data_IF_937630356846
#
_entry.id   IF_937630356846
#
_cell.length_a   1.000
_cell.length_b   1.000
_cell.length_c   1.000
_cell.angle_alpha   90.00
_cell.angle_beta   90.00
_cell.angle_gamma   90.00
#
_symmetry.space_group_name_H-M   'P 1'
#
loop_
_entity.id
_entity.type
_entity.pdbx_description
1 polymer ?
#
# COMPACT_ATOMS: atom_id res chain seq x y z
N UNK A 1 43.32 -4.29 -29.33
CA UNK A 1 41.23 -4.64 -28.89
C UNK A 1 41.27 -2.90 -28.81
N UNK A 2 40.55 -2.57 -29.38
CA UNK A 2 39.92 -1.06 -29.10
C UNK A 2 39.06 -1.59 -28.78
N UNK A 3 38.76 -0.52 -27.64
CA UNK A 3 37.40 -0.30 -26.61
C UNK A 3 36.57 0.55 -27.76
N UNK A 4 35.43 -0.12 -28.04
CA UNK A 4 34.38 1.12 -28.50
C UNK A 4 34.23 1.46 -27.55
N UNK A 5 34.46 3.14 -27.29
CA UNK A 5 33.50 3.82 -26.65
C UNK A 5 32.11 3.83 -27.12
N UNK A 6 31.27 3.03 -26.53
CA UNK A 6 29.49 3.33 -26.64
C UNK A 6 29.39 5.16 -26.13
N UNK A 7 29.11 5.49 -27.80
CA UNK A 7 28.64 6.98 -27.65
C UNK A 7 27.48 7.07 -26.88
N UNK A 8 27.07 7.22 -25.36
CA UNK A 8 25.80 7.61 -24.87
C UNK A 8 25.61 8.85 -25.85
N UNK A 9 24.13 8.96 -26.65
CA UNK A 9 23.71 9.93 -26.91
C UNK A 9 23.60 11.22 -25.79
N UNK A 10 24.28 12.37 -26.23
CA UNK A 10 23.93 13.66 -24.95
C UNK A 10 22.18 13.62 -24.62
N UNK A 11 21.03 12.41 -24.19
CA UNK A 11 19.88 12.96 -23.83
C UNK A 11 19.91 13.30 -22.29
N UNK A 12 19.02 14.21 -22.45
CA UNK A 12 18.59 14.53 -20.94
C UNK A 12 17.52 13.93 -20.41
N UNK A 13 17.58 13.95 -19.02
CA UNK A 13 16.39 13.00 -18.53
C UNK A 13 15.64 13.81 -17.55
N UNK A 14 14.56 13.98 -17.63
CA UNK A 14 13.57 15.00 -16.09
C UNK A 14 13.34 13.65 -15.17
N UNK A 15 13.07 13.84 -13.92
CA UNK A 15 12.51 12.84 -12.92
C UNK A 15 11.77 14.00 -12.12
N UNK A 16 10.47 13.60 -12.25
CA UNK A 16 9.52 14.58 -11.20
C UNK A 16 9.03 13.52 -10.12
N UNK A 17 9.52 13.73 -8.99
CA UNK A 17 8.77 13.43 -7.93
C UNK A 17 10.17 12.61 -7.27
N UNK A 18 10.55 12.70 -6.04
CA UNK A 18 11.53 12.15 -5.08
C UNK A 18 11.09 11.52 -4.30
N UNK A 19 10.13 10.56 -4.44
CA UNK A 19 9.73 9.54 -3.79
C UNK A 19 10.43 8.18 -4.37
N UNK A 20 10.43 7.07 -3.23
CA UNK A 20 10.88 5.71 -3.81
C UNK A 20 11.30 5.87 -5.29
N UNK A 21 10.53 5.38 -6.20
CA UNK A 21 10.13 4.99 -6.97
C UNK A 21 10.52 6.50 -8.01
N UNK A 22 10.73 7.37 -8.04
CA UNK A 22 11.83 7.95 -8.32
C UNK A 22 13.15 8.54 -8.48
N UNK A 23 13.55 8.33 -7.26
CA UNK A 23 14.59 8.16 -6.66
C UNK A 23 15.72 6.81 -7.20
N UNK A 24 14.80 5.69 -7.28
CA UNK A 24 15.43 4.69 -7.43
C UNK A 24 15.51 4.56 -9.56
N UNK A 25 14.56 5.25 -9.74
CA UNK A 25 14.55 5.72 -11.51
C UNK A 25 15.98 6.70 -11.48
N UNK A 26 16.18 8.01 -10.59
CA UNK A 26 17.24 8.58 -11.19
C UNK A 26 18.22 8.17 -10.94
N UNK A 27 18.84 6.87 -9.95
CA UNK A 27 19.78 6.31 -9.74
C UNK A 27 20.37 5.74 -10.92
N UNK A 28 19.65 4.17 -11.36
CA UNK A 28 19.71 3.93 -12.50
C UNK A 28 20.06 4.47 -13.79
N UNK A 29 19.53 5.48 -14.18
CA UNK A 29 20.11 6.70 -15.16
C UNK A 29 21.30 6.95 -14.92
N UNK A 30 21.07 7.67 -13.53
CA UNK A 30 22.50 8.71 -13.50
C UNK A 30 23.91 7.67 -13.29
N UNK A 31 23.70 6.47 -12.75
CA UNK A 31 24.76 5.17 -13.01
C UNK A 31 25.29 4.98 -13.89
N UNK A 32 24.33 4.85 -14.97
CA UNK A 32 24.13 4.41 -16.58
C UNK A 32 25.13 5.91 -17.42
N UNK A 33 25.16 6.86 -16.50
CA UNK A 33 25.96 8.03 -17.12
C UNK A 33 24.68 9.10 -17.96
N UNK A 34 23.26 8.87 -17.82
CA UNK A 34 22.50 9.31 -18.49
C UNK A 34 22.70 10.67 -17.69
N UNK A 35 22.03 12.13 -18.30
CA UNK A 35 21.92 13.37 -17.72
C UNK A 35 20.62 13.56 -16.96
N UNK A 36 20.53 13.41 -15.52
CA UNK A 36 19.42 12.82 -15.24
C UNK A 36 19.17 13.90 -14.29
N UNK A 37 17.98 14.99 -13.93
CA UNK A 37 17.52 15.93 -13.15
C UNK A 37 16.29 15.56 -12.35
N UNK A 38 16.50 15.55 -11.17
CA UNK A 38 15.59 14.90 -10.18
C UNK A 38 14.61 16.28 -9.51
N UNK A 39 13.50 16.41 -9.74
CA UNK A 39 12.40 17.22 -9.53
C UNK A 39 11.57 17.04 -8.03
N UNK A 40 11.56 17.91 -7.00
CA UNK A 40 10.88 17.16 -5.93
C UNK A 40 10.43 18.81 -5.43
N UNK A 41 9.34 19.29 -4.92
CA UNK A 41 8.27 19.94 -4.01
C UNK A 41 9.63 20.23 -2.46
N UNK A 42 9.75 19.09 -2.44
CA UNK A 42 10.52 18.83 -0.40
C UNK A 42 11.45 18.15 -0.65
N UNK A 43 11.83 17.12 0.52
CA UNK A 43 12.91 16.42 0.31
C UNK A 43 12.57 15.17 0.50
N UNK A 44 13.83 14.83 -0.59
CA UNK A 44 13.72 12.90 -1.09
C UNK A 44 13.56 11.93 -0.57
N UNK A 45 12.94 11.15 -0.59
CA UNK A 45 12.38 10.19 0.22
C UNK A 45 11.85 10.56 1.84
N UNK A 46 11.30 12.01 1.62
CA UNK A 46 9.69 11.83 2.89
C UNK A 46 9.85 10.68 3.32
N UNK A 47 8.73 10.56 2.23
CA UNK A 47 7.60 9.07 2.54
C UNK A 47 8.21 7.79 2.62
N UNK A 48 9.17 8.06 2.68
CA UNK A 48 10.13 6.82 3.28
C UNK A 48 9.87 6.79 4.72
N UNK A 49 9.80 7.31 5.81
CA UNK A 49 10.32 7.72 6.68
C UNK A 49 9.30 7.39 7.70
N UNK A 50 8.15 7.41 7.49
CA UNK A 50 7.20 6.68 8.52
C UNK A 50 6.60 5.44 8.33
N UNK A 51 7.39 4.62 6.99
CA UNK A 51 6.92 3.67 6.68
C UNK A 51 7.29 2.54 7.70
N UNK A 52 7.02 0.98 7.96
CA UNK A 52 6.75 0.21 9.24
C UNK A 52 7.04 0.59 10.51
N UNK A 53 6.49 1.87 10.57
CA UNK A 53 6.74 2.36 12.01
C UNK A 53 7.92 3.07 11.85
N UNK A 54 8.64 3.84 10.84
CA UNK A 54 9.77 4.28 11.27
C UNK A 54 11.05 3.54 10.98
N UNK A 55 10.76 1.84 10.66
CA UNK A 55 11.85 0.94 9.95
C UNK A 55 11.78 0.72 8.33
N UNK A 56 10.74 0.87 7.84
CA UNK A 56 11.13 0.83 6.39
C UNK A 56 10.81 -0.74 5.94
N UNK A 57 9.51 -1.21 6.17
CA UNK A 57 9.09 -2.55 5.16
C UNK A 57 9.18 -1.98 3.68
N UNK A 58 10.69 -2.40 3.30
CA UNK A 58 10.99 -2.79 2.33
C UNK A 58 10.86 -3.61 0.96
N UNK A 59 10.58 -4.61 1.06
CA UNK A 59 9.58 -5.87 0.49
C UNK A 59 9.17 -6.83 1.25
N UNK A 60 8.47 -7.76 0.43
CA UNK A 60 7.57 -8.95 1.10
C UNK A 60 8.73 -10.23 0.61
N UNK A 61 8.89 -11.01 1.07
CA UNK A 61 9.36 -11.97 1.05
C UNK A 61 9.02 -13.26 -0.20
N UNK A 62 8.33 -12.84 -0.76
CA UNK A 62 7.01 -13.71 -2.07
C UNK A 62 8.24 -12.87 -3.24
N UNK A 63 9.07 -14.55 -3.88
CA UNK A 63 9.93 -14.40 -4.82
C UNK A 63 9.81 -14.92 -5.91
N UNK A 64 8.52 -15.56 -5.98
CA UNK A 64 7.33 -16.03 -7.47
C UNK A 64 6.84 -14.77 -7.37
N UNK A 65 7.37 -14.14 -8.96
CA UNK A 65 6.45 -12.92 -9.38
C UNK A 65 5.13 -13.29 -9.62
N UNK A 66 4.51 -14.22 -9.42
CA UNK A 66 3.13 -14.68 -9.91
C UNK A 66 2.54 -14.44 -9.04
N UNK A 67 3.16 -15.40 -7.60
CA UNK A 67 2.43 -14.96 -6.38
C UNK A 67 2.44 -13.21 -5.65
N UNK A 68 3.56 -12.88 -5.93
CA UNK A 68 3.67 -11.36 -5.80
C UNK A 68 2.80 -10.84 -6.17
N UNK A 69 2.05 -10.68 -7.45
CA UNK A 69 0.92 -9.73 -7.77
C UNK A 69 -0.38 -10.14 -7.30
N UNK A 70 -0.48 -11.28 -6.79
CA UNK A 70 -1.88 -11.47 -6.00
C UNK A 70 -1.98 -10.83 -5.01
N UNK A 71 -0.56 -10.11 -4.32
CA UNK A 71 -1.49 -9.17 -3.18
C UNK A 71 -1.29 -7.55 -3.41
N UNK A 72 -1.93 -7.75 -4.83
CA UNK A 72 -2.29 -6.29 -5.58
C UNK A 72 -3.82 -6.49 -5.84
N UNK A 73 -4.66 -6.14 -4.68
CA UNK A 73 -6.05 -5.74 -5.41
C UNK A 73 -6.14 -5.33 -6.63
N UNK A 74 -5.60 -4.28 -7.74
CA UNK A 74 -5.64 -3.46 -8.16
C UNK A 74 -4.23 -3.50 -9.18
N UNK A 75 -4.06 -3.36 -9.93
CA UNK A 75 -3.27 -3.38 -10.84
C UNK A 75 -2.32 -5.18 -10.96
N UNK A 76 -2.66 -6.05 -10.31
CA UNK A 76 -2.41 -6.94 -10.44
C UNK A 76 -1.26 -7.60 -12.06
N UNK A 77 -2.29 -7.83 -13.02
CA UNK A 77 -2.14 -8.00 -14.36
C UNK A 77 -1.09 -7.46 -15.35
N UNK A 78 -1.14 -5.78 -14.93
CA UNK A 78 -0.16 -5.18 -15.33
C UNK A 78 1.16 -5.34 -14.51
N UNK A 79 1.25 -5.66 -13.18
CA UNK A 79 2.71 -6.14 -12.32
C UNK A 79 3.01 -7.22 -12.79
N UNK A 80 2.27 -8.20 -13.27
CA UNK A 80 3.16 -9.20 -13.48
C UNK A 80 4.36 -9.09 -15.00
N UNK A 81 3.83 -8.19 -15.69
CA UNK A 81 5.15 -7.76 -16.69
C UNK A 81 6.38 -6.92 -15.90
N UNK A 82 5.89 -6.61 -15.13
CA UNK A 82 6.89 -5.10 -13.69
C UNK A 82 7.68 -6.69 -12.91
N UNK A 83 6.84 -7.41 -12.49
CA UNK A 83 7.63 -7.88 -11.00
C UNK A 83 8.25 -9.29 -12.07
N UNK A 84 8.12 -9.54 -13.53
CA UNK A 84 9.11 -10.35 -14.33
C UNK A 84 10.55 -9.40 -14.83
N UNK A 85 10.44 -8.43 -14.51
CA UNK A 85 11.86 -8.08 -14.80
C UNK A 85 12.57 -7.53 -13.63
N UNK A 86 12.14 -6.88 -12.34
CA UNK A 86 12.49 -6.51 -11.16
C UNK A 86 11.21 -7.31 -10.24
N UNK A 87 11.36 -8.08 -9.45
CA UNK A 87 10.66 -8.90 -8.41
C UNK A 87 11.62 -8.70 -6.98
N UNK A 88 11.18 -9.41 -5.91
CA UNK A 88 12.17 -8.99 -4.51
C UNK A 88 13.18 -9.35 -4.83
N UNK A 89 13.85 -10.68 -5.43
CA UNK A 89 15.04 -10.71 -5.84
C UNK A 89 16.19 -9.92 -6.11
N UNK A 90 15.85 -9.37 -7.06
CA UNK A 90 16.34 -7.64 -7.51
C UNK A 90 16.00 -6.38 -6.57
N UNK A 91 14.94 -6.15 -5.69
CA UNK A 91 15.08 -5.44 -5.41
C UNK A 91 16.01 -5.66 -3.91
N UNK A 92 16.10 -6.74 -3.64
CA UNK A 92 17.70 -7.02 -2.29
C UNK A 92 18.13 -6.95 -2.83
N UNK A 93 18.77 -7.18 -3.67
CA UNK A 93 20.27 -6.96 -4.77
C UNK A 93 20.56 -5.47 -4.88
N UNK A 94 19.66 -4.98 -5.20
CA UNK A 94 19.38 -3.29 -5.19
C UNK A 94 19.94 -2.92 -3.92
N UNK A 95 18.91 -3.18 -3.06
CA UNK A 95 19.22 -2.99 -1.39
C UNK A 95 21.22 -2.92 -0.85
N UNK A 96 21.48 -4.37 -1.42
CA UNK A 96 22.44 -4.70 -1.11
C UNK A 96 23.76 -3.57 -1.67
N UNK A 97 23.66 -3.17 -3.11
CA UNK A 97 24.36 -2.18 -3.34
C UNK A 97 24.30 -0.88 -3.36
N UNK A 98 23.40 -0.96 -2.46
CA UNK A 98 23.27 0.55 -1.51
C UNK A 98 23.96 0.73 0.01
N UNK A 99 24.49 -0.49 0.39
CA UNK A 99 24.89 -0.90 1.88
C UNK A 99 23.45 -0.53 3.03
N UNK A 100 22.79 -1.40 2.33
CA UNK A 100 21.68 -1.42 3.12
C UNK A 100 21.66 -2.95 3.50
N UNK A 101 21.69 -3.80 4.05
CA UNK A 101 21.71 -4.94 4.45
C UNK A 101 20.50 -5.52 5.34
N UNK A 102 19.38 -6.76 4.80
CA UNK A 102 17.93 -6.69 5.16
C UNK A 102 18.32 -8.25 5.73
N UNK A 103 16.86 -8.32 6.26
CA UNK A 103 16.43 -9.58 7.19
C UNK A 103 15.09 -9.16 6.92
N UNK A 104 14.22 -11.36 7.01
CA UNK A 104 12.85 -11.44 6.83
C UNK A 104 12.49 -11.40 8.46
N UNK A 105 11.00 -11.05 8.39
CA UNK A 105 10.50 -11.27 9.60
C UNK A 105 9.58 -12.68 9.48
N UNK A 106 8.96 -13.73 10.55
CA UNK A 106 8.48 -14.72 10.59
C UNK A 106 6.82 -14.15 9.83
N UNK A 107 6.91 -13.15 9.84
CA UNK A 107 5.30 -13.21 8.60
C UNK A 107 5.78 -12.51 7.39
N UNK A 108 6.87 -12.96 6.44
CA UNK A 108 7.74 -12.47 5.28
C UNK A 108 8.05 -11.15 4.97
N UNK A 109 7.77 -10.18 5.94
CA UNK A 109 8.05 -8.85 5.72
C UNK A 109 9.54 -8.94 5.86
N UNK A 110 9.93 -7.92 5.03
CA UNK A 110 11.88 -7.44 4.69
C UNK A 110 11.92 -6.08 5.73
N UNK A 111 13.40 -5.94 6.21
CA UNK A 111 13.47 -4.80 6.68
C UNK A 111 14.73 -4.53 6.76
N UNK A 112 15.31 -3.35 7.10
CA UNK A 112 16.95 -3.21 7.29
C UNK A 112 17.69 -4.15 8.55
N UNK A 113 18.50 -4.39 8.34
CA UNK A 113 19.04 -4.83 9.77
C UNK A 113 19.21 -3.34 10.88
N UNK A 114 19.26 -2.58 10.79
CA UNK A 114 19.72 -1.12 11.08
C UNK A 114 18.39 -0.70 12.08
N UNK A 115 16.95 -1.37 11.31
CA UNK A 115 15.34 -1.00 11.46
C UNK A 115 15.33 0.41 11.53
N UNK A 116 15.95 1.30 10.28
CA UNK A 116 15.74 2.64 10.66
C UNK A 116 15.47 2.85 9.34
N UNK A 117 14.39 3.84 9.07
CA UNK A 117 13.91 4.22 7.79
C UNK A 117 14.92 5.54 7.47
N UNK A 118 15.22 6.12 8.38
CA UNK A 118 16.92 7.38 8.58
C UNK A 118 17.42 6.82 7.42
N UNK A 119 18.42 5.46 8.20
CA UNK A 119 19.73 4.97 7.69
C UNK A 119 19.46 4.63 6.19
N UNK A 120 18.24 3.81 5.99
CA UNK A 120 17.72 3.55 4.28
C UNK A 120 17.67 4.67 3.54
N UNK A 121 16.72 5.92 3.73
CA UNK A 121 16.49 7.07 3.42
C UNK A 121 18.29 7.91 3.13
N UNK A 122 19.26 7.58 4.16
CA UNK A 122 20.80 8.36 3.84
C UNK A 122 21.60 7.43 3.14
N UNK A 123 21.11 6.14 3.07
CA UNK A 123 22.05 5.54 2.25
C UNK A 123 22.06 5.28 0.24
N UNK A 124 20.45 5.53 0.57
CA UNK A 124 19.99 6.16 -0.79
C UNK A 124 20.13 7.43 -1.55
N UNK A 125 20.30 7.84 -0.81
CA UNK A 125 20.75 9.67 -0.78
C UNK A 125 22.34 10.10 -1.19
N UNK A 126 23.20 9.14 -0.73
CA UNK A 126 24.34 9.42 -0.74
C UNK A 126 24.85 8.62 -2.07
N UNK A 127 23.86 7.27 -2.34
CA UNK A 127 24.48 6.75 -4.08
C UNK A 127 23.82 7.65 -5.15
N UNK A 128 22.60 8.54 -5.22
CA UNK A 128 22.87 9.48 -6.30
C UNK A 128 23.84 10.29 -6.64
N UNK A 129 23.41 10.32 -7.91
CA UNK A 129 24.78 11.06 -8.88
C UNK A 129 24.00 12.33 -9.69
N UNK A 130 22.52 11.70 -10.04
CA UNK A 130 21.82 12.85 -10.61
C UNK A 130 21.89 14.20 -10.03
N UNK A 131 21.29 15.43 -10.79
CA UNK A 131 21.34 16.75 -10.02
C UNK A 131 19.86 16.91 -9.59
N UNK A 132 19.87 17.28 -8.50
CA UNK A 132 18.45 17.83 -7.95
C UNK A 132 18.18 19.25 -7.74
N UNK A 133 17.01 19.28 -8.07
CA UNK A 133 16.57 20.64 -8.21
C UNK A 133 14.93 20.55 -6.99
N UNK A 134 15.04 21.70 -6.15
CA UNK A 134 14.11 21.70 -5.04
C UNK A 134 12.72 22.42 -5.76
N UNK A 135 11.88 22.03 -6.30
CA UNK A 135 10.88 23.01 -7.26
C UNK A 135 10.14 22.44 -7.12
N UNK A 136 8.45 22.89 -7.43
CA UNK A 136 7.27 21.87 -7.65
C UNK A 136 7.13 22.41 -8.94
N UNK A 137 6.89 21.14 -9.71
CA UNK A 137 6.74 21.21 -11.14
C UNK A 137 5.40 21.49 -11.20
N UNK A 138 4.57 21.89 -12.28
CA UNK A 138 3.62 22.47 -12.29
C UNK A 138 2.82 22.14 -13.80
N UNK A 139 3.65 22.07 -14.59
CA UNK A 139 3.24 21.59 -15.76
C UNK A 139 4.27 20.55 -16.61
N UNK A 140 3.77 20.16 -17.94
CA UNK A 140 4.55 19.37 -18.65
C UNK A 140 3.84 19.38 -20.03
N UNK A 141 4.77 20.06 -21.00
CA UNK A 141 4.15 20.27 -22.41
C UNK A 141 4.98 19.29 -23.32
N UNK A 142 4.25 18.85 -24.23
CA UNK A 142 5.07 17.94 -25.44
C UNK A 142 5.06 18.92 -26.34
N UNK A 143 6.20 18.62 -26.61
CA UNK A 143 6.98 19.74 -28.00
C UNK A 143 7.30 18.79 -29.22
N UNK A 144 7.15 19.10 -30.25
CA UNK A 144 7.78 18.29 -31.53
C UNK A 144 9.08 17.17 -31.42
N UNK A 145 10.22 18.04 -30.01
CA UNK A 145 10.88 17.04 -30.01
C UNK A 145 10.95 17.57 -28.35
N UNK A 146 10.78 16.36 -27.54
CA UNK A 146 11.05 16.26 -25.97
C UNK A 146 10.06 16.77 -25.48
N UNK A 147 10.09 17.74 -24.29
CA UNK A 147 9.14 18.22 -23.63
C UNK A 147 9.76 19.43 -22.40
N UNK A 148 9.16 20.21 -22.77
CA UNK A 148 9.29 21.64 -21.98
C UNK A 148 8.44 21.45 -20.33
N UNK A 149 9.59 21.56 -19.34
CA UNK A 149 8.84 21.33 -17.91
C UNK A 149 8.53 22.80 -17.06
N UNK A 150 7.43 22.99 -16.67
CA UNK A 150 7.20 24.73 -16.11
C UNK A 150 7.34 24.21 -14.59
N UNK A 151 7.76 24.69 -14.07
CA UNK A 151 8.12 24.88 -12.38
C UNK A 151 7.21 26.18 -11.53
N UNK A 152 7.60 26.09 -10.54
CA UNK A 152 7.05 27.47 -9.68
C UNK A 152 7.81 28.77 -9.97
N UNK A 153 9.34 28.47 -10.73
CA UNK A 153 10.48 29.37 -10.41
C UNK A 153 11.07 29.34 -12.01
N UNK A 154 10.95 28.53 -12.36
CA UNK A 154 11.93 28.52 -14.27
C UNK A 154 11.19 27.43 -15.24
N UNK A 155 11.40 27.39 -16.42
CA UNK A 155 11.08 26.55 -17.63
C UNK A 155 12.59 24.99 -17.96
N UNK A 156 12.49 24.12 -18.03
CA UNK A 156 13.27 23.14 -18.18
C UNK A 156 13.18 22.72 -19.66
N UNK A 157 13.85 22.12 -20.62
CA UNK A 157 13.70 21.29 -21.39
C UNK A 157 14.59 20.11 -21.80
N UNK A 158 13.52 19.01 -21.52
CA UNK A 158 14.05 17.55 -21.62
C UNK A 158 13.68 16.59 -22.84
N UNK A 159 14.70 15.48 -23.05
CA UNK A 159 13.95 14.35 -24.33
C UNK A 159 13.18 13.36 -23.52
N UNK A 160 13.43 13.28 -22.37
CA UNK A 160 12.29 12.24 -21.89
C UNK A 160 11.88 12.59 -20.44
N UNK A 161 10.72 11.86 -20.03
CA UNK A 161 10.08 12.48 -18.55
C UNK A 161 9.80 11.50 -17.78
N UNK A 162 10.10 11.25 -16.83
CA UNK A 162 9.54 10.27 -15.70
C UNK A 162 8.83 11.06 -14.97
N UNK A 163 7.29 10.58 -14.79
CA UNK A 163 6.57 11.05 -13.94
C UNK A 163 6.37 10.15 -12.21
N UNK A 164 7.06 10.11 -11.25
CA UNK A 164 6.82 9.52 -9.97
C UNK A 164 6.59 10.29 -8.39
N UNK A 165 5.27 11.57 -8.81
CA UNK A 165 4.77 12.35 -7.74
C UNK A 165 3.96 11.47 -7.14
N UNK A 166 3.66 10.48 -7.17
CA UNK A 166 2.71 9.51 -5.88
C UNK A 166 1.09 9.63 -5.81
N UNK A 167 0.49 9.09 -4.85
CA UNK A 167 -1.05 9.03 -4.98
C UNK A 167 -1.65 10.46 -4.70
N UNK A 168 -1.09 10.97 -3.50
CA UNK A 168 -1.32 12.56 -3.44
C UNK A 168 -0.89 13.39 -4.09
N UNK A 169 -1.25 13.49 -5.66
CA UNK A 169 -0.58 14.18 -6.44
C UNK A 169 -1.53 15.09 -6.89
N UNK A 170 -1.25 16.62 -7.80
CA UNK A 170 -2.04 17.42 -8.28
C UNK A 170 -2.14 16.83 -9.68
N UNK A 171 -3.14 16.40 -10.04
CA UNK A 171 -3.45 15.82 -11.59
C UNK A 171 -3.53 16.99 -12.34
N UNK A 172 -3.44 18.24 -11.78
CA UNK A 172 -3.68 19.22 -13.25
C UNK A 172 -2.14 19.45 -14.04
N UNK A 173 -1.33 18.71 -13.32
CA UNK A 173 0.28 18.75 -14.11
C UNK A 173 -0.14 17.62 -15.41
N UNK A 174 -1.49 17.30 -15.48
CA UNK A 174 -1.52 16.03 -16.90
C UNK A 174 -2.14 16.82 -17.44
N UNK A 175 -3.14 18.21 -17.56
CA UNK A 175 -3.55 18.61 -18.68
C UNK A 175 -3.63 18.79 -19.66
N UNK A 176 -2.22 18.80 -20.16
CA UNK A 176 -1.93 19.26 -21.76
C UNK A 176 -1.40 17.49 -22.26
N UNK A 177 -1.97 16.17 -21.28
CA UNK A 177 -1.37 15.07 -21.52
C UNK A 177 -2.77 14.59 -22.06
N UNK A 178 -3.96 14.85 -21.92
CA UNK A 178 -5.19 14.38 -22.08
C UNK A 178 -4.88 13.08 -21.75
N UNK A 179 -4.97 12.51 -20.66
CA UNK A 179 -4.69 11.02 -19.95
C UNK A 179 -6.00 10.64 -19.03
N UNK A 180 -6.48 9.44 -18.69
CA UNK A 180 -7.54 9.18 -17.93
C UNK A 180 -7.06 8.99 -16.54
N UNK A 181 -7.43 9.61 -15.85
CA UNK A 181 -7.41 9.49 -14.59
C UNK A 181 -8.67 8.61 -13.32
N UNK A 182 -8.10 7.66 -13.04
CA UNK A 182 -9.02 7.03 -12.08
C UNK A 182 -9.06 7.45 -10.81
N UNK A 183 -10.33 8.53 -10.44
CA UNK A 183 -10.16 9.07 -9.25
C UNK A 183 -9.97 8.33 -8.09
N UNK A 184 -8.77 9.04 -7.38
CA UNK A 184 -7.80 9.02 -6.07
C UNK A 184 -8.65 8.40 -4.72
N UNK A 185 -8.90 7.99 -4.33
CA UNK A 185 -9.43 7.45 -2.95
C UNK A 185 -8.33 6.86 -1.95
N UNK A 186 -8.64 6.92 -0.58
CA UNK A 186 -7.85 5.57 0.42
C UNK A 186 -8.40 4.93 0.26
N UNK A 187 -7.01 4.52 0.74
CA UNK A 187 -6.79 2.81 0.91
C UNK A 187 -6.18 2.20 1.91
N UNK A 188 -5.79 1.26 2.58
CA UNK A 188 -5.11 0.55 3.99
C UNK A 188 -5.59 1.69 5.02
N UNK A 189 -6.90 1.90 5.14
CA UNK A 189 -7.25 3.43 6.00
C UNK A 189 -8.25 2.28 6.98
N UNK A 190 -8.20 3.17 7.87
CA UNK A 190 -9.27 2.44 9.63
C UNK A 190 -10.78 2.92 8.68
N UNK A 191 -11.80 2.19 9.14
CA UNK A 191 -12.94 2.37 8.61
C UNK A 191 -13.90 2.63 10.14
N UNK A 192 -14.72 3.87 9.80
CA UNK A 192 -15.98 4.48 11.09
C UNK A 192 -17.00 3.39 10.65
N UNK A 193 -17.72 3.19 12.12
CA UNK A 193 -18.58 2.57 12.21
C UNK A 193 -19.81 3.46 12.26
N UNK A 194 -21.54 2.66 12.65
CA UNK A 194 -22.50 2.65 13.10
C UNK A 194 -22.16 3.13 14.83
N UNK A 195 -21.57 1.84 14.92
CA UNK A 195 -21.29 1.20 16.16
C UNK A 195 -20.88 1.88 16.66
N UNK A 196 -21.08 2.40 18.13
CA UNK A 196 -20.02 2.82 19.44
C UNK A 196 -19.36 1.96 20.02
N UNK A 197 -17.90 2.25 19.43
CA UNK A 197 -16.74 1.42 20.21
C UNK A 197 -15.95 1.61 21.43
N UNK A 198 -16.17 2.86 21.55
CA UNK A 198 -15.99 3.42 22.86
C UNK A 198 -15.17 3.24 24.02
N UNK A 199 -16.20 2.30 24.86
CA UNK A 199 -16.37 0.95 25.25
C UNK A 199 -15.14 0.32 25.28
N UNK A 200 -14.89 0.20 23.92
CA UNK A 200 -13.72 -1.44 24.14
C UNK A 200 -12.94 -0.65 23.25
N UNK A 201 -12.72 0.58 23.60
CA UNK A 201 -11.13 1.19 22.12
C UNK A 201 -9.92 0.71 23.21
N UNK A 202 -9.31 0.21 21.84
CA UNK A 202 -7.71 0.15 22.50
C UNK A 202 -7.66 -1.72 22.35
N UNK A 203 -9.18 -2.49 22.34
CA UNK A 203 -9.11 -4.00 22.61
C UNK A 203 -8.52 -4.51 20.94
N UNK A 204 -7.76 -5.53 21.09
CA UNK A 204 -7.25 -6.08 19.85
C UNK A 204 -7.32 -7.46 19.84
N UNK A 205 -8.07 -8.29 19.04
CA UNK A 205 -8.54 -9.79 19.06
C UNK A 205 -7.77 -10.08 17.49
N UNK A 206 -6.56 -11.32 17.50
CA UNK A 206 -5.47 -11.66 16.56
C UNK A 206 -6.54 -12.59 15.57
N UNK A 207 -5.83 -12.99 14.34
CA UNK A 207 -6.14 -13.86 13.65
C UNK A 207 -7.87 -14.37 13.03
N UNK A 208 -8.91 -12.79 13.08
CA UNK A 208 -10.05 -13.22 12.75
C UNK A 208 -10.37 -13.26 11.49
N UNK A 209 -11.09 -13.52 10.46
CA UNK A 209 -11.68 -13.84 10.01
C UNK A 209 -12.79 -13.31 9.55
N UNK A 210 -12.80 -12.67 7.79
CA UNK A 210 -13.91 -12.29 7.28
C UNK A 210 -13.77 -12.31 5.84
N UNK A 211 -15.49 -12.63 5.83
CA UNK A 211 -15.38 -13.06 4.44
C UNK A 211 -15.87 -12.13 3.40
N UNK A 212 -15.57 -11.77 2.18
CA UNK A 212 -15.56 -10.37 1.78
C UNK A 212 -15.75 -11.31 0.14
N UNK A 213 -16.96 -10.84 -0.54
CA UNK A 213 -16.90 -11.37 -1.93
C UNK A 213 -17.06 -13.01 -1.82
N UNK A 214 -15.79 -13.08 -2.83
CA UNK A 214 -15.70 -14.78 -2.62
C UNK A 214 -14.08 -14.78 -1.76
N UNK A 215 -13.76 -13.94 -1.12
CA UNK A 215 -12.50 -14.07 -0.52
C UNK A 215 -11.82 -14.47 1.10
N UNK A 216 -11.68 -15.43 1.53
CA UNK A 216 -11.60 -15.19 2.95
C UNK A 216 -9.88 -14.30 3.20
N UNK A 217 -10.83 -13.53 3.95
CA UNK A 217 -9.36 -13.04 4.69
C UNK A 217 -9.24 -13.03 6.17
N UNK A 218 -7.59 -12.88 6.16
CA UNK A 218 -7.57 -13.31 8.29
C UNK A 218 -6.47 -12.13 8.41
N UNK A 219 -6.25 -11.77 9.56
CA UNK A 219 -5.60 -11.01 10.30
C UNK A 219 -6.20 -10.18 11.48
N UNK A 220 -5.33 -9.83 12.10
CA UNK A 220 -5.21 -8.89 13.49
C UNK A 220 -6.70 -7.54 13.29
N UNK A 221 -7.34 -7.37 14.37
CA UNK A 221 -8.68 -6.41 14.63
C UNK A 221 -8.27 -5.04 15.21
N UNK A 222 -8.33 -4.19 15.36
CA UNK A 222 -8.36 -3.49 16.83
C UNK A 222 -9.74 -2.33 16.69
N UNK A 223 -10.73 -2.43 17.48
CA UNK A 223 -11.38 -1.28 18.20
C UNK A 223 -10.74 -0.27 18.07
N UNK A 224 -11.51 0.97 18.29
CA UNK A 224 -10.91 2.55 18.24
C UNK A 224 -12.38 3.15 18.53
N UNK A 225 -12.70 4.33 19.04
CA UNK A 225 -13.04 5.01 19.65
C UNK A 225 -14.04 5.88 17.94
N UNK A 226 -13.30 5.67 17.07
CA UNK A 226 -14.03 6.21 15.69
C UNK A 226 -14.80 4.57 14.83
N UNK A 227 -14.14 3.46 15.56
CA UNK A 227 -15.05 2.61 14.78
C UNK A 227 -13.60 1.44 14.61
N UNK A 228 -12.93 0.76 13.75
CA UNK A 228 -12.16 -0.41 13.39
C UNK A 228 -11.22 -0.22 12.78
N UNK A 229 -10.09 -0.86 12.89
CA UNK A 229 -8.40 -0.57 12.85
C UNK A 229 -7.78 -1.90 12.18
N UNK A 230 -6.90 -2.22 12.30
CA UNK A 230 -5.32 -2.99 12.04
C UNK A 230 -5.53 -3.95 10.86
N UNK A 231 -4.42 -4.77 10.46
CA UNK A 231 -3.77 -5.37 9.26
C UNK A 231 -5.49 -6.50 8.38
N UNK A 232 -6.22 -6.54 8.89
CA UNK A 232 -7.68 -6.97 8.25
C UNK A 232 -8.01 -6.08 7.82
N UNK A 233 -8.44 -4.93 8.87
CA UNK A 233 -9.47 -4.02 8.16
C UNK A 233 -8.50 -2.81 7.13
N UNK A 234 -7.26 -2.92 7.28
CA UNK A 234 -6.64 -2.20 5.81
C UNK A 234 -6.86 -2.96 4.39
N UNK A 235 -6.51 -4.32 5.04
CA UNK A 235 -7.18 -5.16 3.30
C UNK A 235 -8.65 -5.26 3.03
N UNK A 236 -9.43 -5.12 3.98
CA UNK A 236 -10.92 -4.84 3.48
C UNK A 236 -10.99 -3.25 3.15
N UNK A 237 -10.39 -2.64 4.01
CA UNK A 237 -10.66 -0.62 3.46
C UNK A 237 -9.81 -0.84 2.00
N UNK A 238 -8.79 -1.43 1.73
CA UNK A 238 -8.35 -1.97 0.39
C UNK A 238 -8.91 -2.46 -1.15
N UNK A 239 -9.32 -3.50 -0.54
CA UNK A 239 -11.10 -4.38 -1.48
C UNK A 239 -11.92 -3.26 -1.89
N UNK A 240 -12.32 -3.00 -0.70
CA UNK A 240 -13.65 -2.11 -0.77
C UNK A 240 -13.59 -0.72 -0.76
N UNK A 241 -11.78 0.12 -0.98
CA UNK A 241 -11.64 1.59 -1.32
C UNK A 241 -12.42 2.24 -2.32
N UNK A 242 -13.23 1.57 -3.47
CA UNK A 242 -14.45 2.26 -4.11
C UNK A 242 -15.88 1.79 -4.10
N UNK A 243 -15.62 1.27 -2.79
CA UNK A 243 -17.23 0.78 -2.25
C UNK A 243 -18.00 1.99 -1.81
N UNK A 244 -19.15 2.25 -2.25
CA UNK A 244 -20.15 2.62 -1.42
C UNK A 244 -20.23 2.88 -0.14
N UNK A 245 -20.61 3.79 0.94
CA UNK A 245 -21.12 4.05 2.18
C UNK A 245 -22.42 4.06 2.11
N UNK A 246 -23.34 2.92 2.69
CA UNK A 246 -22.62 2.22 4.17
C UNK A 246 -22.59 0.78 3.28
N UNK A 247 -21.71 -0.14 4.01
CA UNK A 247 -21.85 -1.20 3.60
C UNK A 247 -21.58 -2.21 4.86
N UNK A 248 -21.62 -3.41 5.09
CA UNK A 248 -21.45 -4.35 5.83
C UNK A 248 -20.40 -5.44 5.45
N UNK A 249 -19.88 -5.55 6.90
CA UNK A 249 -18.49 -6.29 6.99
C UNK A 249 -19.14 -7.39 8.14
N UNK A 250 -19.01 -8.88 8.08
CA UNK A 250 -18.87 -9.53 9.20
C UNK A 250 -17.74 -10.25 9.12
N UNK A 251 -16.94 -10.13 10.48
CA UNK A 251 -16.14 -11.02 11.37
C UNK A 251 -16.32 -11.82 11.84
N UNK A 252 -15.71 -13.23 11.68
CA UNK A 252 -15.80 -14.33 12.49
C UNK A 252 -14.91 -14.40 13.89
N UNK A 253 -15.55 -14.00 15.04
CA UNK A 253 -14.18 -13.82 16.23
C UNK A 253 -13.90 -14.90 16.95
N UNK A 254 -14.41 -16.30 16.98
CA UNK A 254 -13.99 -17.28 17.03
C UNK A 254 -14.18 -18.55 16.35
N UNK A 255 -13.72 -19.59 15.94
CA UNK A 255 -13.69 -20.98 15.44
C UNK A 255 -15.03 -21.38 15.63
N UNK A 256 -15.80 -22.16 14.83
CA UNK A 256 -17.13 -22.96 15.40
C UNK A 256 -16.78 -23.55 16.59
N UNK A 257 -17.59 -23.30 17.14
CA UNK A 257 -17.80 -24.29 18.22
C UNK A 257 -19.43 -24.78 18.93
N UNK A 258 -19.11 -25.66 19.87
CA UNK A 258 -20.70 -26.40 20.28
C UNK A 258 -20.88 -25.14 21.82
N UNK A 259 -21.73 -24.15 21.85
CA UNK A 259 -22.34 -22.95 22.40
C UNK A 259 -22.96 -23.82 23.42
N UNK A 260 -24.02 -24.23 22.48
CA UNK A 260 -24.96 -25.49 23.76
C UNK A 260 -24.42 -26.43 24.72
N UNK A 261 -23.69 -26.98 24.19
CA UNK A 261 -22.47 -28.09 24.97
C UNK A 261 -21.47 -27.42 26.57
N UNK A 262 -21.07 -25.66 25.47
CA UNK A 262 -20.19 -24.97 26.51
C UNK A 262 -21.48 -24.31 27.70
N UNK A 263 -22.37 -24.08 27.28
CA UNK A 263 -23.66 -24.11 28.35
C UNK A 263 -23.77 -24.61 29.44
N UNK A 264 -24.23 -25.99 29.04
CA UNK A 264 -24.61 -27.24 29.66
C UNK A 264 -23.92 -27.33 31.08
N UNK A 265 -22.09 -27.63 30.41
CA UNK A 265 -21.29 -27.80 31.09
C UNK A 265 -20.62 -26.73 32.42
N UNK A 266 -21.35 -25.65 32.44
CA UNK A 266 -21.08 -24.69 33.23
C UNK A 266 -22.13 -23.67 33.42
N UNK A 267 -23.31 -24.99 33.86
CA UNK A 267 -24.46 -24.06 34.39
C UNK A 267 -24.63 -22.89 35.40
N UNK A 268 -23.57 -23.00 36.28
CA UNK A 268 -23.41 -21.87 37.11
C UNK A 268 -22.51 -20.90 37.46
N UNK A 269 -21.88 -20.58 36.21
CA UNK A 269 -21.19 -19.74 35.28
C UNK A 269 -21.66 -18.89 34.65
N UNK A 270 -21.49 -17.48 35.13
CA UNK A 270 -21.96 -16.23 34.39
C UNK A 270 -21.50 -15.94 33.07
N UNK A 271 -22.61 -15.88 32.15
CA UNK A 271 -22.49 -15.71 30.61
C UNK A 271 -21.30 -15.33 30.69
N UNK A 272 -20.83 -13.54 30.89
CA UNK A 272 -19.91 -13.21 30.29
C UNK A 272 -18.67 -13.83 30.25
N UNK A 273 -18.31 -14.36 31.68
CA UNK A 273 -17.14 -15.62 32.17
C UNK A 273 -16.82 -16.40 31.21
N UNK A 274 -18.09 -17.32 30.86
CA UNK A 274 -18.65 -17.88 29.90
C UNK A 274 -17.71 -17.64 28.11
N UNK A 275 -18.11 -16.66 27.91
CA UNK A 275 -18.07 -15.94 26.14
C UNK A 275 -16.41 -15.63 26.13
N UNK A 276 -15.65 -14.57 27.64
CA UNK A 276 -14.58 -14.79 27.67
C UNK A 276 -13.41 -15.93 27.69
N UNK A 277 -13.68 -16.92 27.34
CA UNK A 277 -12.69 -17.90 26.76
C UNK A 277 -12.40 -17.80 25.33
N UNK A 278 -13.12 -17.36 24.95
CA UNK A 278 -13.04 -17.36 22.95
C UNK A 278 -12.76 -15.95 22.44
N UNK A 279 -13.40 -14.34 23.35
CA UNK A 279 -12.88 -13.64 22.98
C UNK A 279 -12.89 -12.60 23.92
N UNK A 280 -11.89 -11.65 24.14
CA UNK A 280 -11.45 -10.61 24.91
C UNK A 280 -13.20 -9.94 26.04
N UNK A 281 -12.70 -9.88 27.64
CA UNK A 281 -14.01 -10.17 28.31
C UNK A 281 -14.36 -8.15 27.95
N UNK A 282 -13.86 -7.60 27.54
CA UNK A 282 -14.64 -6.42 27.52
C UNK A 282 -15.59 -6.14 25.93
N UNK A 283 -14.88 -7.24 25.10
CA UNK A 283 -16.08 -7.26 24.21
C UNK A 283 -17.11 -8.64 24.44
N UNK A 284 -17.01 -9.69 25.27
CA UNK A 284 -18.00 -10.22 25.56
C UNK A 284 -19.01 -9.47 26.09
N UNK A 285 -19.24 -8.53 27.18
CA UNK A 285 -19.36 -7.82 28.06
C UNK A 285 -20.48 -6.40 26.49
N UNK A 286 -19.69 -6.14 25.90
CA UNK A 286 -19.97 -4.94 25.10
C UNK A 286 -21.18 -5.75 24.37
N UNK A 287 -21.05 -7.15 23.69
CA UNK A 287 -21.82 -8.14 22.70
C UNK A 287 -23.25 -8.06 23.49
N UNK A 288 -23.08 -8.70 24.78
CA UNK A 288 -24.19 -8.80 26.01
C UNK A 288 -25.01 -7.44 26.20
N UNK A 289 -24.52 -6.52 26.47
CA UNK A 289 -25.18 -5.41 26.60
C UNK A 289 -25.90 -4.56 25.31
N UNK A 290 -25.21 -5.00 24.00
CA UNK A 290 -25.96 -4.99 22.91
C UNK A 290 -27.21 -5.51 22.95
N UNK A 291 -26.84 -6.93 22.61
CA UNK A 291 -27.94 -7.99 22.90
C UNK A 291 -28.82 -7.40 24.17
N UNK A 292 -29.00 -7.21 24.83
CA UNK A 292 -29.89 -6.83 25.92
C UNK A 292 -29.63 -7.98 26.83
N UNK A 293 -28.60 -8.65 26.71
CA UNK A 293 -28.40 -9.86 27.87
C UNK A 293 -27.82 -9.61 29.33
N UNK A 294 -28.04 -9.50 30.11
CA UNK A 294 -27.20 -9.42 31.74
C UNK A 294 -26.54 -10.12 31.54
N UNK A 295 -25.23 -9.30 32.00
CA UNK A 295 -23.81 -10.06 32.08
C UNK A 295 -23.88 -11.09 32.90
N UNK A 296 -24.06 -10.65 33.84
CA UNK A 296 -24.53 -11.41 35.34
C UNK A 296 -25.20 -12.67 35.13
N UNK A 297 -26.11 -13.19 33.54
CA UNK A 297 -27.15 -14.23 33.83
C UNK A 297 -26.48 -15.58 33.79
N UNK A 298 -26.06 -16.30 34.44
CA UNK A 298 -26.11 -17.71 34.82
C UNK A 298 -26.73 -18.74 33.55
N UNK A 299 -25.89 -19.55 32.75
CA UNK A 299 -25.41 -20.10 31.89
C UNK A 299 -26.25 -21.33 31.66
N UNK A 300 -27.11 -21.50 32.86
CA UNK A 300 -28.30 -22.46 33.01
C UNK A 300 -29.95 -21.49 32.46
N UNK A 301 -30.05 -20.26 32.64
CA UNK A 301 -30.85 -19.40 32.39
C UNK A 301 -30.77 -18.60 30.79
N UNK A 302 -29.61 -19.22 30.28
CA UNK A 302 -29.90 -18.97 28.58
C UNK A 302 -30.66 -19.91 28.10
N UNK A 303 -32.34 -19.18 27.23
CA UNK A 303 -32.71 -19.17 26.32
C UNK A 303 -32.24 -19.62 24.89
N UNK A 304 -32.92 -20.72 24.17
CA UNK A 304 -32.85 -20.90 23.30
C UNK A 304 -32.75 -19.80 22.24
N UNK A 305 -33.65 -18.79 22.16
CA UNK A 305 -33.15 -17.12 21.60
C UNK A 305 -31.81 -16.73 21.80
N UNK A 306 -32.19 -16.02 23.08
CA UNK A 306 -30.38 -15.75 23.41
C UNK A 306 -29.04 -16.65 23.10
N UNK A 307 -29.14 -17.69 23.32
CA UNK A 307 -28.30 -18.42 22.90
C UNK A 307 -27.76 -18.61 20.95
N UNK A 308 -28.82 -18.46 20.43
CA UNK A 308 -28.92 -18.42 18.76
C UNK A 308 -28.40 -17.19 18.58
N UNK A 309 -29.22 -15.50 19.14
CA UNK A 309 -28.43 -14.49 19.13
C UNK A 309 -26.87 -14.09 19.23
N UNK A 310 -26.18 -14.54 20.47
CA UNK A 310 -25.19 -15.19 21.15
C UNK A 310 -23.87 -15.63 20.34
N UNK A 311 -24.39 -17.03 19.77
CA UNK A 311 -23.78 -18.03 18.88
C UNK A 311 -23.65 -17.05 17.72
N UNK A 312 -24.35 -16.40 16.96
CA UNK A 312 -24.68 -15.51 15.39
C UNK A 312 -23.33 -14.54 15.62
N UNK A 313 -23.82 -14.02 16.56
CA UNK A 313 -22.73 -12.46 17.26
C UNK A 313 -21.44 -12.85 17.45
N UNK A 314 -21.14 -14.27 17.76
CA UNK A 314 -19.62 -14.90 18.04
C UNK A 314 -18.74 -15.05 16.69
N UNK A 315 -20.16 -15.67 15.28
CA UNK A 315 -19.48 -16.82 13.82
C UNK A 315 -19.63 -15.10 13.37
N UNK A 316 -20.51 -14.30 13.22
CA UNK A 316 -20.73 -13.55 12.38
C UNK A 316 -20.97 -12.48 12.68
N UNK A 317 -20.08 -11.30 13.79
CA UNK A 317 -20.67 -10.26 13.90
C UNK A 317 -20.48 -9.20 13.24
N UNK A 318 -21.78 -8.43 12.95
CA UNK A 318 -21.81 -7.39 11.98
C UNK A 318 -21.06 -5.93 12.06
N UNK A 319 -20.61 -5.08 11.08
CA UNK A 319 -20.17 -3.72 11.51
C UNK A 319 -20.93 -3.29 9.91
N UNK A 320 -21.16 -2.29 10.87
CA UNK A 320 -21.85 -1.05 9.76
C UNK A 320 -20.93 -0.13 9.39
N UNK A 321 -20.32 -0.04 8.40
CA UNK A 321 -19.45 0.56 8.03
C UNK A 321 -20.21 2.01 7.34
N UNK A 322 -19.27 3.06 7.65
CA UNK A 322 -20.16 4.90 7.55
C UNK A 322 -19.17 5.43 6.89
N UNK A 323 -18.06 5.24 6.69
CA UNK A 323 -17.08 6.26 6.63
C UNK A 323 -15.73 5.20 6.41
N UNK A 324 -14.46 6.27 5.99
CA UNK A 324 -13.14 6.10 6.20
C UNK A 324 -12.59 6.94 7.40
N UNK A 325 -11.58 7.13 7.97
CA UNK A 325 -10.96 7.67 9.05
C UNK A 325 -10.26 8.57 7.77
N UNK A 326 -10.53 10.21 8.11
CA UNK A 326 -10.01 11.37 7.29
C UNK A 326 -8.72 11.27 7.83
N UNK A 327 -7.62 11.12 7.07
CA UNK A 327 -6.09 11.44 6.79
C UNK A 327 -5.21 10.22 7.14
N UNK A 328 -5.88 9.41 7.57
CA UNK A 328 -5.48 8.02 8.21
C UNK A 328 -5.10 6.57 7.04
N UNK A 329 -5.10 6.83 5.86
CA UNK A 329 -4.78 5.96 4.69
C UNK A 329 -2.93 5.88 4.47
N UNK A 330 -2.85 4.94 4.62
CA UNK A 330 -1.42 4.18 4.06
C UNK A 330 -0.67 4.48 2.83
N UNK A 331 -1.64 4.16 1.88
CA UNK A 331 -1.56 4.50 0.62
C UNK A 331 -3.03 5.03 -0.33
N UNK A 332 -2.86 5.42 -1.33
CA UNK A 332 -3.76 6.10 -2.27
C UNK A 332 -4.04 4.77 -3.56
N UNK A 333 -5.66 4.74 -3.50
CA UNK A 333 -6.32 4.00 -4.46
C UNK A 333 -6.41 4.92 -5.64
N UNK A 334 -6.55 4.79 -6.88
CA UNK A 334 -6.50 5.46 -8.25
C UNK A 334 -5.19 6.12 -8.47
N UNK A 335 -5.28 6.63 -9.53
CA UNK A 335 -3.88 7.51 -10.39
C UNK A 335 -4.21 7.40 -12.33
N UNK A 336 -3.34 7.24 -12.32
CA UNK A 336 -3.30 7.09 -13.81
C UNK A 336 -4.24 5.63 -14.81
N UNK A 337 -4.91 5.88 -15.24
CA UNK A 337 -5.59 4.17 -15.62
C UNK A 337 -4.10 3.57 -16.66
N UNK A 338 -3.70 2.49 -16.01
CA UNK A 338 -2.86 1.67 -16.61
C UNK A 338 -3.37 0.89 -17.46
N UNK A 339 -4.38 1.62 -18.79
CA UNK A 339 -4.96 1.48 -20.19
C UNK A 339 -3.84 2.32 -20.60
N UNK A 340 -3.70 3.61 -20.49
CA UNK A 340 -2.84 4.10 -21.26
C UNK A 340 -1.12 3.98 -21.32
N UNK A 341 -1.04 3.07 -20.33
CA UNK A 341 0.52 2.88 -20.16
C UNK A 341 0.82 1.41 -20.51
N UNK A 342 2.35 1.33 -21.09
CA UNK A 342 2.73 0.17 -21.70
C UNK A 342 3.13 -0.60 -20.31
N UNK A 343 3.03 -1.73 -20.14
CA UNK A 343 3.21 -3.18 -19.08
C UNK A 343 4.91 -3.15 -19.20
N UNK A 344 5.20 -3.01 -20.50
CA UNK A 344 7.26 -3.34 -20.18
C UNK A 344 7.56 -2.76 -20.36
N UNK A 345 7.13 -1.39 -20.60
CA UNK A 345 8.53 -0.13 -20.49
C UNK A 345 7.92 1.08 -19.61
N UNK A 346 6.72 1.20 -18.81
CA UNK A 346 6.11 2.19 -17.84
C UNK A 346 6.11 3.49 -19.12
N UNK A 347 5.67 3.27 -20.41
CA UNK A 347 5.60 4.56 -21.28
C UNK A 347 4.32 4.62 -21.52
N UNK A 348 4.18 5.79 -21.61
CA UNK A 348 3.00 6.44 -22.01
C UNK A 348 2.17 6.10 -22.95
N UNK A 349 1.49 5.74 -23.51
CA UNK A 349 1.14 4.43 -25.36
C UNK A 349 0.96 6.24 -26.06
N UNK A 350 0.24 6.97 -25.47
CA UNK A 350 0.47 8.11 -26.74
C UNK A 350 0.88 9.39 -26.49
N UNK A 351 1.98 9.22 -25.82
CA UNK A 351 3.56 9.91 -25.90
C UNK A 351 5.00 9.08 -25.51
N UNK A 352 5.68 9.38 -26.67
CA UNK A 352 7.14 8.70 -26.66
C UNK A 352 7.29 9.26 -25.91
N UNK A 353 8.58 8.94 -25.03
CA UNK A 353 9.33 9.56 -24.20
C UNK A 353 8.82 9.99 -22.56
N UNK A 354 7.40 9.84 -22.42
CA UNK A 354 7.09 9.87 -20.80
C UNK A 354 6.19 8.56 -20.10
N UNK A 355 7.21 8.81 -19.34
CA UNK A 355 7.12 7.25 -18.48
C UNK A 355 6.28 7.41 -17.05
N UNK A 356 5.82 6.57 -16.53
CA UNK A 356 5.04 6.72 -15.34
C UNK A 356 5.47 5.71 -13.77
N UNK A 357 5.92 5.92 -13.02
CA UNK A 357 6.10 4.96 -11.91
C UNK A 357 6.13 5.14 -10.40
N UNK A 358 5.61 4.23 -9.82
CA UNK A 358 5.02 4.31 -8.35
C UNK A 358 3.74 4.73 -8.07
N UNK A 359 3.00 4.87 -7.27
CA UNK A 359 1.82 5.50 -6.70
C UNK A 359 1.44 6.27 -7.31
N UNK A 360 1.59 6.60 -8.37
CA UNK A 360 0.64 7.63 -9.65
C UNK A 360 -0.33 7.02 -10.10
N UNK A 361 0.80 5.71 -10.59
CA UNK A 361 -0.34 4.34 -11.26
C UNK A 361 -1.53 3.85 -10.24
N UNK A 362 -2.61 3.75 -10.79
CA UNK A 362 -3.81 2.97 -10.75
C UNK A 362 -3.44 1.42 -9.98
N UNK A 363 -2.20 1.60 -9.09
CA UNK A 363 -1.87 -0.06 -8.69
C UNK A 363 -2.02 0.68 -6.90
N UNK A 364 -2.78 -0.56 -5.60
CA UNK A 364 -2.29 -0.68 -4.80
C UNK A 364 -2.32 -1.85 -4.36
N UNK A 365 -0.95 -2.42 -3.45
CA UNK A 365 -1.37 -3.47 -2.66
C UNK A 365 -1.42 -3.47 -1.27
N UNK A 366 -1.79 -5.04 -1.00
CA UNK A 366 -1.49 -5.26 0.61
C UNK A 366 -0.64 -4.72 1.85
N UNK A 367 -1.05 -4.25 2.92
CA UNK A 367 -0.11 -4.26 4.05
C UNK A 367 1.21 -5.31 4.03
N UNK A 368 2.22 -5.05 3.57
CA UNK A 368 3.08 -5.80 3.78
C UNK A 368 4.49 -6.18 3.01
N UNK A 369 4.52 -4.52 2.89
CA UNK A 369 6.03 -4.21 1.95
C UNK A 369 6.07 -3.90 0.40
N UNK A 370 4.31 -4.57 0.16
CA UNK A 370 4.07 -3.97 -1.54
C UNK A 370 3.69 -3.24 -2.17
N UNK A 371 3.88 -2.28 -1.23
CA UNK A 371 3.53 -0.78 -1.97
C UNK A 371 5.19 -0.13 -2.53
N UNK A 372 5.74 -0.29 -1.19
CA UNK A 372 7.63 0.08 -1.43
C UNK A 372 7.71 -0.71 -2.90
N UNK A 373 7.69 -2.18 -2.88
CA UNK A 373 7.74 -2.78 -4.03
C UNK A 373 7.11 -2.39 -5.35
N UNK A 374 6.32 -1.90 -5.29
CA UNK A 374 5.71 -1.66 -6.51
C UNK A 374 6.49 -0.24 -6.61
N UNK A 375 6.74 0.59 -6.06
CA UNK A 375 8.08 1.66 -6.28
C UNK A 375 9.00 1.31 -7.12
N UNK A 376 9.67 0.50 -5.87
CA UNK A 376 11.33 -0.03 -6.45
C UNK A 376 11.43 -0.69 -7.99
N UNK A 377 9.95 -1.66 -8.21
CA UNK A 377 10.19 -2.33 -9.47
C UNK A 377 9.68 -1.27 -10.84
N UNK A 378 8.53 -0.61 -10.61
CA UNK A 378 8.22 0.44 -11.54
C UNK A 378 9.25 1.24 -11.65
N UNK A 379 9.89 2.07 -10.81
CA UNK A 379 10.81 2.80 -10.68
C UNK A 379 11.98 2.10 -12.00
N UNK A 380 12.81 1.02 -11.36
CA UNK A 380 13.68 0.14 -12.25
C UNK A 380 13.20 0.28 -13.65
N UNK A 381 11.95 -0.75 -14.21
CA UNK A 381 11.20 -0.82 -14.98
C UNK A 381 11.39 0.11 -15.83
N UNK A 382 11.04 1.52 -15.72
CA UNK A 382 10.95 2.67 -15.87
C UNK A 382 12.41 3.28 -16.91
N UNK A 383 13.82 3.00 -15.99
CA UNK A 383 15.13 3.94 -16.21
C UNK A 383 15.53 2.57 -17.27
N UNK A 384 15.07 1.32 -16.82
CA UNK A 384 15.46 0.44 -18.11
C UNK A 384 15.34 0.73 -19.27
N UNK A 385 13.30 0.65 -19.37
CA UNK A 385 13.34 1.05 -20.85
C UNK A 385 13.88 2.13 -21.63
N UNK A 386 14.32 3.22 -20.52
CA UNK A 386 14.84 4.60 -21.36
C UNK A 386 16.52 4.22 -21.61
N UNK A 387 17.32 2.78 -21.03
CA UNK A 387 18.43 3.21 -21.25
C UNK A 387 18.54 2.15 -22.39
N UNK A 388 17.57 1.30 -22.78
CA UNK A 388 17.49 0.02 -23.87
C UNK A 388 16.79 1.33 -25.07
N UNK A 389 16.42 2.21 -24.90
CA UNK A 389 16.13 2.99 -26.19
C UNK A 389 17.56 3.65 -26.57
N UNK A 390 18.28 4.40 -25.27
CA UNK A 390 19.17 5.68 -25.85
C UNK A 390 20.41 4.58 -26.08
N UNK A 391 20.95 3.60 -25.65
CA UNK A 391 21.99 2.32 -26.20
C UNK A 391 21.78 1.72 -27.40
N UNK A 392 20.72 1.61 -27.45
CA UNK A 392 20.75 0.64 -28.87
C UNK A 392 20.12 1.62 -30.16
#
# INVERSE_FOLDING_TARGET
>A
MEQESILISNKNVAVIGGGPAGCICAKILSDAGINTTLFDKGDLLRTLLPTGGGRCNLANAIFDFKELTQNYPRGNKFLYSVFSQFGTKETLEFFESVNVKTYTQEDNRIFPISNSSADVRKKILNSLKCKFIKENVQNIIPLSSGFEIITSKSRYYFDKVVIAIGGHADYNIFENLNINIIPPTQSLVGLITKQNFSSISGVSIKDIKSVIDKNELCGDIIFTHKGISGPLIYSISSIYARKKFPYIIKLKLTPDFDLQNALNSNPHKEIKNLISNFIPKSLSEYILNDLNIDIHTPCCKINGQMRNLIYKNLISFEINVSGKVPDGEVVTCGGVDLKEINPQTLELKKYKGIYFCGEILDIDGFCGGFNLQNCWSTGYVAANAILKEIIC
#
